data_IF_650045613395
#
_entry.id   IF_650045613395
#
_cell.length_a   1.000
_cell.length_b   1.000
_cell.length_c   1.000
_cell.angle_alpha   90.00
_cell.angle_beta   90.00
_cell.angle_gamma   90.00
#
_symmetry.space_group_name_H-M   'P 1'
#
loop_
_entity.id
_entity.type
_entity.pdbx_description
1 polymer ?
#
# COMPACT_ATOMS: atom_id res chain seq x y z
N UNK A 1 -36.12 10.93 -8.25
CA UNK A 1 -36.24 9.46 -8.06
C UNK A 1 -35.04 8.91 -8.93
N UNK A 2 -34.04 9.21 -8.89
CA UNK A 2 -33.13 8.80 -9.93
C UNK A 2 -32.39 7.50 -9.72
N UNK A 3 -32.63 6.48 -10.18
CA UNK A 3 -31.98 5.31 -9.75
C UNK A 3 -30.64 5.09 -9.86
N UNK A 4 -29.78 5.68 -9.24
CA UNK A 4 -28.30 5.14 -8.61
C UNK A 4 -28.02 4.15 -9.31
N UNK A 5 -27.68 3.50 -10.46
CA UNK A 5 -27.11 2.26 -11.00
C UNK A 5 -26.01 2.32 -10.10
N UNK A 6 -25.85 1.21 -9.56
CA UNK A 6 -25.23 0.39 -7.77
C UNK A 6 -23.70 0.04 -9.02
N UNK A 7 -22.74 1.09 -9.70
CA UNK A 7 -21.64 0.58 -10.52
C UNK A 7 -21.21 -0.77 -9.54
N UNK A 8 -21.06 -1.86 -9.85
CA UNK A 8 -20.06 -3.17 -9.41
C UNK A 8 -19.19 -2.62 -8.36
N UNK A 9 -19.74 -2.59 -7.09
CA UNK A 9 -18.51 -2.71 -5.89
C UNK A 9 -17.66 -3.62 -5.92
N UNK A 10 -16.19 -3.31 -6.17
CA UNK A 10 -15.24 -4.26 -6.07
C UNK A 10 -15.23 -5.27 -4.95
N UNK A 11 -15.16 -6.04 -4.62
CA UNK A 11 -14.77 -7.19 -3.29
C UNK A 11 -13.14 -8.05 -3.45
N UNK A 12 -12.89 -8.69 -2.41
CA UNK A 12 -11.66 -8.84 -2.41
C UNK A 12 -12.30 -10.41 -2.37
N UNK A 13 -11.88 -11.38 -3.68
CA UNK A 13 -12.55 -12.85 -3.28
C UNK A 13 -11.66 -13.58 -2.42
N UNK A 14 -11.45 -13.73 -1.34
CA UNK A 14 -10.74 -14.29 -0.01
C UNK A 14 -10.76 -15.87 -0.86
N UNK A 15 -11.48 -16.63 -0.93
CA UNK A 15 -11.60 -17.89 -1.27
C UNK A 15 -10.62 -18.19 -2.58
N UNK A 16 -10.84 -17.10 -3.46
CA UNK A 16 -10.29 -17.37 -4.59
C UNK A 16 -8.71 -17.29 -4.53
N UNK A 17 -8.42 -16.13 -3.87
CA UNK A 17 -6.82 -15.54 -3.22
C UNK A 17 -6.40 -17.27 -2.57
N UNK A 18 -6.98 -17.33 -1.26
CA UNK A 18 -6.77 -18.74 -0.87
C UNK A 18 -6.25 -20.02 -1.72
N UNK A 19 -7.19 -20.23 -2.60
CA UNK A 19 -7.39 -21.16 -3.64
C UNK A 19 -5.82 -20.79 -4.38
N UNK A 20 -5.42 -19.93 -5.21
CA UNK A 20 -4.36 -19.27 -6.05
C UNK A 20 -3.13 -19.28 -5.00
N UNK A 21 -3.30 -19.08 -4.12
CA UNK A 21 -1.73 -19.54 -2.93
C UNK A 21 -1.47 -20.71 -2.74
N UNK A 22 -2.45 -21.85 -2.35
CA UNK A 22 -1.95 -22.65 -2.32
C UNK A 22 -2.13 -23.35 -4.01
N UNK A 23 -2.38 -23.37 -5.29
CA UNK A 23 -2.11 -23.67 -6.18
C UNK A 23 -0.80 -23.17 -6.54
N UNK A 24 -0.23 -22.16 -6.55
CA UNK A 24 1.58 -21.37 -6.47
C UNK A 24 1.94 -22.20 -5.44
N UNK A 25 2.04 -22.80 -4.53
CA UNK A 25 2.44 -23.98 -3.63
C UNK A 25 3.22 -24.76 -3.80
N UNK A 26 4.74 -24.95 -3.26
CA UNK A 26 5.46 -26.25 -3.24
C UNK A 26 4.49 -27.51 -3.29
N UNK A 27 5.41 -28.81 -3.69
CA UNK A 27 4.63 -29.71 -3.28
C UNK A 27 4.50 -30.35 -1.75
N UNK A 28 5.25 -29.77 -0.67
CA UNK A 28 5.20 -29.27 0.52
C UNK A 28 3.85 -28.76 1.10
N UNK A 29 3.28 -27.94 -0.12
CA UNK A 29 2.50 -26.92 0.69
C UNK A 29 2.51 -25.48 0.82
N UNK A 30 3.71 -25.24 1.03
CA UNK A 30 4.24 -24.42 1.25
C UNK A 30 5.09 -23.22 0.16
N UNK A 31 4.67 -22.05 0.51
CA UNK A 31 5.15 -20.97 -0.75
C UNK A 31 6.35 -20.37 -0.75
N UNK A 32 6.95 -20.58 -1.92
CA UNK A 32 8.43 -20.29 -1.72
C UNK A 32 8.80 -19.18 -1.38
N UNK A 33 10.23 -19.11 -0.69
CA UNK A 33 10.78 -18.10 0.13
C UNK A 33 11.37 -16.59 -0.75
N UNK A 34 11.55 -17.07 -2.23
CA UNK A 34 11.21 -16.12 -2.82
C UNK A 34 12.72 -15.02 -2.62
N UNK A 35 13.17 -13.95 -2.98
CA UNK A 35 13.86 -13.42 -2.83
C UNK A 35 14.11 -12.59 -1.39
N UNK A 36 13.04 -12.23 -0.75
CA UNK A 36 13.06 -11.36 0.42
C UNK A 36 14.16 -12.00 1.51
N UNK A 37 14.53 -13.20 1.09
CA UNK A 37 15.68 -13.77 2.08
C UNK A 37 16.69 -13.23 1.77
N UNK A 38 16.98 -12.82 1.01
CA UNK A 38 18.33 -12.44 0.13
C UNK A 38 18.25 -10.16 0.02
N UNK A 39 17.08 -10.32 0.75
CA UNK A 39 17.29 -8.21 1.12
C UNK A 39 18.38 -8.29 2.31
N UNK A 40 19.22 -6.95 1.84
CA UNK A 40 19.96 -6.35 2.56
C UNK A 40 19.48 -6.19 4.11
N UNK A 41 17.72 -5.70 4.62
CA UNK A 41 17.56 -5.47 5.47
C UNK A 41 16.98 -6.69 6.25
N UNK A 42 16.42 -7.56 5.23
CA UNK A 42 16.15 -8.95 6.10
C UNK A 42 17.10 -9.31 7.05
N UNK A 43 16.49 -9.64 8.78
CA UNK A 43 17.90 -9.90 9.57
C UNK A 43 17.96 -11.48 10.06
N UNK A 44 17.86 -12.12 9.28
CA UNK A 44 17.93 -14.00 9.88
C UNK A 44 18.54 -13.88 8.24
N UNK A 45 19.85 -15.02 8.24
CA UNK A 45 20.65 -15.60 7.55
C UNK A 45 19.24 -16.75 6.88
N UNK A 46 19.41 -17.05 5.46
CA UNK A 46 18.61 -17.85 5.08
C UNK A 46 18.43 -19.35 5.47
N UNK A 47 19.70 -20.02 5.50
CA UNK A 47 19.66 -21.31 6.23
C UNK A 47 19.65 -20.78 7.70
N UNK A 48 18.82 -21.68 8.42
CA UNK A 48 18.41 -22.29 9.79
C UNK A 48 17.74 -20.78 10.82
N UNK A 49 17.37 -19.73 10.20
CA UNK A 49 16.82 -18.41 10.90
C UNK A 49 17.95 -17.82 11.56
N UNK A 50 18.81 -17.84 11.29
CA UNK A 50 19.87 -17.35 12.58
C UNK A 50 20.13 -15.30 12.42
N UNK A 51 20.23 -15.06 13.17
CA UNK A 51 20.46 -13.28 13.47
C UNK A 51 21.67 -13.13 12.63
N UNK A 52 21.78 -12.13 11.26
CA UNK A 52 22.47 -11.75 10.94
C UNK A 52 23.60 -10.77 11.71
N UNK A 53 25.25 -10.83 11.96
CA UNK A 53 25.48 -10.08 12.40
C UNK A 53 25.03 -8.42 12.60
N UNK A 54 25.02 -7.60 13.45
CA UNK A 54 24.87 -6.33 12.56
C UNK A 54 26.02 -5.51 12.04
N UNK A 55 25.88 -4.94 11.17
CA UNK A 55 26.94 -4.16 10.36
C UNK A 55 27.30 -2.85 11.12
N UNK A 56 28.68 -2.49 11.31
CA UNK A 56 29.32 -0.86 11.53
C UNK A 56 27.94 0.04 11.07
N UNK A 57 27.97 1.21 11.65
CA UNK A 57 26.70 2.24 11.30
C UNK A 57 27.64 2.95 9.83
N UNK A 58 26.57 3.25 9.05
CA UNK A 58 27.34 4.14 7.78
C UNK A 58 26.49 5.79 7.61
N UNK A 59 27.85 6.66 7.85
CA UNK A 59 27.78 7.65 7.98
C UNK A 59 29.06 8.34 7.62
N UNK A 60 28.27 9.69 6.32
CA UNK A 60 26.71 10.04 6.55
C UNK A 60 25.82 9.25 5.35
N UNK A 61 24.84 9.22 6.20
CA UNK A 61 23.39 8.26 5.59
C UNK A 61 23.22 8.49 4.00
N UNK A 62 23.43 7.77 3.11
CA UNK A 62 23.06 7.84 1.49
C UNK A 62 21.97 8.89 1.69
N UNK A 63 21.79 9.56 0.34
CA UNK A 63 20.47 10.59 0.43
C UNK A 63 19.17 9.30 -0.28
N UNK A 64 18.19 9.81 0.54
CA UNK A 64 17.12 8.48 -0.45
C UNK A 64 17.02 8.83 -1.85
N UNK A 65 15.71 8.01 -2.31
CA UNK A 65 15.53 8.43 -3.71
C UNK A 65 14.70 9.66 -3.31
N UNK A 66 14.56 10.32 -4.71
CA UNK A 66 13.65 11.75 -4.36
C UNK A 66 13.72 12.55 -3.49
N UNK A 67 14.80 12.29 -2.90
CA UNK A 67 15.20 13.65 -1.59
C UNK A 67 15.30 15.17 -2.19
N UNK A 68 15.70 15.28 -3.53
CA UNK A 68 15.78 16.78 -4.14
C UNK A 68 14.40 16.94 -4.47
N UNK A 69 14.11 17.98 -4.46
CA UNK A 69 12.47 18.38 -5.16
C UNK A 69 12.91 18.76 -6.42
N UNK A 70 13.61 19.00 -7.33
CA UNK A 70 14.17 19.53 -8.14
C UNK A 70 14.36 18.55 -8.88
N UNK A 71 14.85 16.94 -8.68
CA UNK A 71 15.04 15.74 -9.59
C UNK A 71 13.82 15.16 -9.17
N UNK A 72 12.79 15.41 -8.54
CA UNK A 72 12.05 14.42 -7.73
C UNK A 72 10.94 13.61 -8.78
N UNK A 73 10.71 12.77 -8.93
CA UNK A 73 9.83 11.58 -9.65
C UNK A 73 8.77 12.11 -9.58
N UNK A 74 8.25 11.96 -8.69
CA UNK A 74 6.61 12.63 -7.80
C UNK A 74 6.05 14.00 -8.24
N UNK A 75 7.11 14.39 -7.53
CA UNK A 75 6.88 15.65 -8.33
C UNK A 75 6.35 16.34 -9.53
N UNK A 76 7.64 15.72 -10.66
CA UNK A 76 7.00 15.84 -12.11
C UNK A 76 5.81 14.89 -12.30
N UNK A 77 5.53 14.07 -11.91
CA UNK A 77 4.37 13.01 -12.26
C UNK A 77 3.35 13.56 -12.51
N UNK A 78 2.71 13.83 -14.02
CA UNK A 78 1.02 13.70 -14.08
C UNK A 78 0.48 13.33 -13.11
N UNK A 79 -0.70 14.14 -13.36
CA UNK A 79 -2.37 13.63 -12.81
C UNK A 79 -2.41 12.29 -12.72
N UNK A 80 -2.52 12.05 -14.08
CA UNK A 80 -3.12 10.56 -15.04
C UNK A 80 -2.39 9.46 -14.25
N UNK A 81 -0.77 9.55 -13.72
CA UNK A 81 -0.60 7.98 -13.15
C UNK A 81 -0.99 8.13 -12.09
N UNK A 82 -1.59 8.46 -11.10
CA UNK A 82 -2.71 8.10 -9.82
C UNK A 82 -3.88 7.86 -9.81
N UNK A 83 -4.91 7.24 -9.31
CA UNK A 83 -6.19 7.08 -9.65
C UNK A 83 -7.23 7.67 -8.98
N UNK A 84 -6.61 8.36 -7.39
CA UNK A 84 -7.29 9.47 -7.66
C UNK A 84 -6.64 10.74 -7.01
N UNK A 85 -7.01 12.08 -7.70
CA UNK A 85 -6.20 12.87 -6.95
C UNK A 85 -7.39 14.31 -6.69
N UNK A 86 -6.72 15.30 -5.56
CA UNK A 86 -7.31 16.62 -5.50
C UNK A 86 -6.26 17.92 -5.60
N UNK A 87 -6.69 18.94 -5.35
CA UNK A 87 -5.54 20.11 -5.40
C UNK A 87 -4.61 20.07 -3.99
N UNK A 88 -4.27 19.01 -3.11
CA UNK A 88 -3.80 18.69 -2.03
C UNK A 88 -2.77 17.50 -1.95
N UNK A 89 -3.22 16.03 -2.35
CA UNK A 89 -3.27 14.89 -2.42
C UNK A 89 -3.70 14.61 -2.87
N UNK A 90 -2.73 13.06 -3.48
CA UNK A 90 -2.63 12.13 -4.74
C UNK A 90 -2.43 10.41 -4.37
N UNK A 91 -3.39 9.97 -4.47
CA UNK A 91 -3.31 8.38 -4.74
C UNK A 91 -3.00 7.62 -5.66
N UNK A 92 -2.13 7.01 -5.78
CA UNK A 92 -1.90 5.75 -6.60
C UNK A 92 -1.75 4.33 -5.78
N UNK A 93 -2.44 3.60 -6.88
CA UNK A 93 -2.40 1.90 -6.75
C UNK A 93 -1.52 1.27 -7.61
N UNK A 94 -0.38 1.00 -7.48
CA UNK A 94 0.24 0.53 -8.40
C UNK A 94 1.06 -0.95 -8.36
N UNK A 95 0.13 -1.70 -9.51
CA UNK A 95 0.10 -3.23 -10.25
C UNK A 95 1.73 -3.92 -10.36
N UNK A 96 1.48 -4.79 -10.60
CA UNK A 96 0.24 -5.90 -9.70
C UNK A 96 0.54 -6.40 -8.59
N UNK A 97 -0.05 -6.48 -7.56
CA UNK A 97 -0.18 -6.34 -6.11
C UNK A 97 -0.79 -8.27 -5.76
N UNK A 98 -0.56 -8.63 -4.19
CA UNK A 98 -0.78 -9.96 -3.86
C UNK A 98 -1.96 -9.41 -3.09
N UNK A 99 -1.99 -8.21 -2.35
CA UNK A 99 -3.08 -8.01 -1.34
C UNK A 99 -3.02 -6.54 -1.59
N UNK A 100 -4.71 -5.77 -1.71
CA UNK A 100 -4.94 -4.50 -1.96
C UNK A 100 -4.47 -3.38 -1.33
N UNK A 101 -3.23 -2.59 -2.18
CA UNK A 101 -2.02 -1.91 -1.84
C UNK A 101 -2.16 -0.38 -2.08
N UNK A 102 -2.61 0.45 -1.52
CA UNK A 102 -2.88 1.99 -1.63
C UNK A 102 -1.66 2.71 -1.33
N UNK A 103 -0.83 4.33 -1.89
CA UNK A 103 -0.30 4.56 -1.42
C UNK A 103 -1.04 6.50 -1.77
N UNK A 104 -0.61 6.75 -0.19
CA UNK A 104 -1.36 8.40 -0.58
C UNK A 104 0.34 9.34 -0.22
N UNK A 105 0.20 10.21 -0.75
CA UNK A 105 0.96 11.22 -0.75
C UNK A 105 0.93 12.88 -1.31
N UNK A 106 1.39 14.14 -0.57
CA UNK A 106 0.91 14.96 -0.72
C UNK A 106 1.48 15.40 -2.69
N UNK A 107 1.13 16.67 -2.97
CA UNK A 107 1.03 17.28 -4.14
C UNK A 107 2.66 18.12 -3.87
N UNK A 108 2.87 18.77 -2.65
CA UNK A 108 4.38 19.27 -2.06
C UNK A 108 5.12 18.16 -1.76
N UNK A 109 6.68 18.49 -2.22
CA UNK A 109 7.98 17.94 -1.62
C UNK A 109 8.09 18.12 -0.45
N UNK A 110 7.98 17.22 0.65
CA UNK A 110 7.35 17.37 2.23
C UNK A 110 8.34 16.22 2.62
N UNK A 111 8.73 15.87 3.84
CA UNK A 111 8.71 14.86 4.56
C UNK A 111 8.25 14.84 5.73
N UNK A 112 7.34 14.10 6.02
CA UNK A 112 6.22 13.76 7.42
C UNK A 112 6.71 14.83 8.21
N UNK A 113 7.64 15.20 9.04
CA UNK A 113 8.39 16.76 9.78
C UNK A 113 8.50 17.81 9.57
N UNK A 114 8.15 17.60 8.18
CA UNK A 114 7.99 19.46 7.45
C UNK A 114 6.56 20.08 7.57
N UNK A 115 5.52 19.28 7.40
CA UNK A 115 4.23 19.33 7.36
C UNK A 115 3.77 20.03 8.61
N UNK A 116 3.11 21.43 7.95
CA UNK A 116 2.33 22.81 8.60
C UNK A 116 1.10 22.09 9.07
N UNK A 117 0.57 22.32 10.11
CA UNK A 117 -0.40 22.55 10.83
C UNK A 117 -2.08 22.01 10.00
N UNK A 118 -1.84 22.71 9.11
CA UNK A 118 -3.28 22.43 8.37
C UNK A 118 -2.85 21.44 7.33
N UNK A 119 -1.57 21.34 6.58
CA UNK A 119 -1.28 19.50 6.14
C UNK A 119 -1.45 18.52 6.73
N UNK A 120 -0.92 18.46 7.98
CA UNK A 120 -0.99 17.92 8.71
C UNK A 120 -2.27 17.09 9.18
N UNK A 121 -3.19 18.23 9.55
CA UNK A 121 -4.94 18.24 9.76
C UNK A 121 -5.07 17.49 8.60
N UNK A 122 -5.05 17.57 7.41
CA UNK A 122 -5.72 17.43 6.10
C UNK A 122 -5.11 15.78 6.18
N UNK A 123 -3.84 15.65 6.55
CA UNK A 123 -2.94 14.23 6.08
C UNK A 123 -4.01 13.29 7.31
N UNK A 124 -4.27 13.59 8.33
CA UNK A 124 -4.94 12.89 9.47
C UNK A 124 -6.61 12.78 8.91
N UNK A 125 -7.11 13.65 8.20
CA UNK A 125 -8.63 13.22 7.56
C UNK A 125 -8.43 12.67 6.21
N UNK A 126 -7.40 12.59 5.47
CA UNK A 126 -7.00 11.37 4.49
C UNK A 126 -6.97 10.11 4.59
N UNK A 127 -5.82 9.85 5.85
CA UNK A 127 -5.58 8.80 6.78
C UNK A 127 -6.95 7.89 6.71
N UNK A 128 -8.07 9.03 7.62
CA UNK A 128 -9.06 8.11 7.95
C UNK A 128 -9.74 7.57 6.67
N UNK A 129 -9.87 8.82 5.18
CA UNK A 129 -11.25 8.60 4.60
C UNK A 129 -10.08 7.36 3.60
N UNK A 130 -9.29 7.29 3.43
CA UNK A 130 -8.57 6.28 2.38
C UNK A 130 -8.84 4.54 3.42
N UNK A 131 -8.70 4.73 4.38
CA UNK A 131 -8.85 3.63 5.31
C UNK A 131 -10.38 3.41 5.32
N UNK A 132 -10.86 3.94 5.57
CA UNK A 132 -12.42 3.58 5.76
C UNK A 132 -12.85 3.18 4.35
N UNK A 133 -12.96 4.05 3.17
CA UNK A 133 -13.01 3.36 2.13
C UNK A 133 -12.65 2.27 1.34
N UNK A 134 -11.29 1.87 1.90
CA UNK A 134 -10.30 0.48 1.30
C UNK A 134 -11.14 -0.67 2.75
N UNK A 135 -11.88 -0.65 3.66
CA UNK A 135 -12.40 -1.21 4.95
C UNK A 135 -13.40 -1.30 4.54
N UNK A 136 -14.06 -1.19 3.77
CA UNK A 136 -15.91 -1.17 3.04
C UNK A 136 -15.75 -1.93 1.74
N UNK A 137 -14.84 -2.14 1.69
CA UNK A 137 -14.68 -2.99 0.43
C UNK A 137 -14.37 -4.96 0.81
N UNK A 138 -16.07 -5.58 0.49
CA UNK A 138 -16.45 -6.71 0.93
C UNK A 138 -14.89 -7.60 0.83
N UNK A 139 -14.73 -8.53 1.83
CA UNK A 139 -13.55 -9.22 1.95
C UNK A 139 -12.27 -8.81 2.38
N UNK A 140 -12.42 -7.43 2.79
CA UNK A 140 -10.96 -6.63 4.04
C UNK A 140 -11.61 -7.14 4.95
N UNK A 141 -10.63 -7.29 5.85
CA UNK A 141 -11.05 -7.85 7.39
C UNK A 141 -10.35 -6.37 8.21
N UNK A 142 -9.09 -5.89 7.54
CA UNK A 142 -8.59 -4.55 8.26
C UNK A 142 -7.62 -4.11 7.49
N UNK A 143 -7.92 -2.88 7.42
CA UNK A 143 -6.38 -1.87 6.80
C UNK A 143 -5.35 -1.70 7.78
N UNK A 144 -4.43 -1.67 7.32
CA UNK A 144 -2.59 -1.23 8.00
C UNK A 144 -2.26 -0.30 7.41
N UNK A 145 -1.98 0.89 8.76
CA UNK A 145 -1.16 2.13 7.84
C UNK A 145 -0.15 2.19 8.03
N UNK A 146 0.91 2.39 7.24
CA UNK A 146 2.46 2.68 7.96
C UNK A 146 3.76 3.65 7.09
N UNK A 147 4.02 4.18 7.85
CA UNK A 147 5.02 5.13 7.17
C UNK A 147 6.36 5.19 7.31
N UNK A 148 7.01 4.31 6.07
CA UNK A 148 8.54 3.68 6.74
C UNK A 148 9.73 4.97 6.68
N UNK A 149 9.44 5.10 5.24
CA UNK A 149 10.25 6.80 4.92
C UNK A 149 11.75 6.63 4.54
N UNK A 150 12.15 5.43 4.66
CA UNK A 150 13.81 4.96 4.23
C UNK A 150 13.86 5.28 2.96
N UNK A 151 12.84 4.79 2.03
CA UNK A 151 13.24 4.54 1.05
C UNK A 151 12.79 5.43 0.19
N UNK A 152 12.71 6.69 0.71
CA UNK A 152 11.62 7.96 -0.46
C UNK A 152 11.83 9.28 0.20
N UNK A 153 12.36 10.51 -0.53
CA UNK A 153 12.08 11.86 0.21
C UNK A 153 11.15 12.77 0.37
N UNK A 154 9.84 11.93 -0.73
CA UNK A 154 8.55 12.66 -0.60
C UNK A 154 7.75 12.04 -0.56
N UNK A 155 7.11 12.29 0.75
CA UNK A 155 6.48 12.50 1.85
C UNK A 155 5.23 10.91 1.29
N UNK A 156 5.27 9.91 1.51
CA UNK A 156 3.80 8.59 1.07
C UNK A 156 3.93 7.82 2.49
N UNK A 157 2.50 7.65 2.04
CA UNK A 157 1.75 6.40 3.06
C UNK A 157 1.23 5.78 2.24
N UNK A 158 1.49 3.99 2.84
CA UNK A 158 1.00 2.97 2.39
C UNK A 158 0.09 2.55 3.06
N UNK A 159 -1.59 2.10 2.67
CA UNK A 159 -2.58 1.37 3.25
C UNK A 159 -2.38 -0.08 2.45
N UNK A 160 -2.20 -0.98 3.41
CA UNK A 160 -2.69 -2.46 2.80
C UNK A 160 -3.52 -3.39 3.82
N UNK A 161 -4.50 -3.42 2.64
CA UNK A 161 -5.75 -4.44 3.35
C UNK A 161 -5.84 -5.99 3.44
N UNK A 162 -6.12 -6.42 4.93
CA UNK A 162 -5.58 -8.10 4.95
C UNK A 162 -7.14 -8.04 4.42
N UNK A 163 -7.15 -9.21 4.06
CA UNK A 163 -7.99 -10.30 3.90
C UNK A 163 -8.81 -10.82 5.28
N UNK A 164 -10.23 -10.67 5.04
CA UNK A 164 -11.19 -11.60 6.01
C UNK A 164 -10.67 -12.51 6.29
N UNK A 165 -10.76 -12.93 7.93
CA UNK A 165 -10.41 -14.28 8.40
C UNK A 165 -8.77 -14.71 7.79
N UNK A 166 -8.17 -13.96 7.43
CA UNK A 166 -7.14 -14.44 7.11
C UNK A 166 -5.78 -13.54 8.48
N UNK A 167 -5.81 -14.42 9.31
CA UNK A 167 -5.45 -14.28 10.69
C UNK A 167 -3.91 -14.68 10.78
N UNK A 168 -3.50 -14.97 10.05
CA UNK A 168 -1.43 -15.55 9.84
C UNK A 168 -1.07 -14.01 9.23
N UNK A 169 -1.94 -12.92 8.55
CA UNK A 169 -1.31 -12.43 7.61
C UNK A 169 -1.44 -10.50 8.43
N UNK A 170 -1.40 -10.74 9.56
CA UNK A 170 -1.73 -9.74 10.47
C UNK A 170 -0.15 -8.91 11.08
N UNK A 171 -0.33 -8.03 11.31
CA UNK A 171 1.10 -7.03 12.15
C UNK A 171 1.86 -6.87 11.28
N UNK A 172 2.62 -6.40 12.00
CA UNK A 172 4.64 -5.96 11.00
C UNK A 172 4.40 -6.84 9.63
N UNK A 173 4.15 -8.35 10.09
CA UNK A 173 5.08 -8.97 8.75
C UNK A 173 3.96 -9.13 7.59
N UNK A 174 2.84 -8.76 7.15
CA UNK A 174 1.81 -8.70 6.11
C UNK A 174 2.61 -8.21 5.51
N UNK A 175 3.62 -7.41 5.06
CA UNK A 175 4.11 -6.89 3.69
C UNK A 175 4.92 -7.96 2.97
N UNK A 176 5.54 -8.86 4.14
CA UNK A 176 6.64 -9.68 4.30
C UNK A 176 5.48 -10.72 3.70
N UNK A 177 4.12 -11.18 4.29
CA UNK A 177 3.57 -12.45 3.73
C UNK A 177 3.03 -12.11 2.03
N UNK A 178 2.90 -10.79 1.53
CA UNK A 178 2.38 -10.18 0.62
C UNK A 178 3.43 -10.74 -0.43
N UNK A 179 4.66 -10.26 0.00
CA UNK A 179 5.90 -11.35 -1.37
C UNK A 179 6.00 -12.66 -1.29
N UNK A 180 5.17 -13.50 -0.71
CA UNK A 180 4.77 -14.59 -1.00
C UNK A 180 3.28 -15.09 -1.78
N UNK A 181 2.46 -14.43 -1.72
CA UNK A 181 1.05 -14.26 -2.66
C UNK A 181 1.28 -14.35 -4.10
N UNK A 182 0.50 -14.95 -4.48
CA UNK A 182 0.50 -14.49 -6.16
C UNK A 182 -0.33 -13.52 -6.25
N UNK A 183 -0.15 -12.59 -7.33
CA UNK A 183 -1.66 -11.33 -7.71
C UNK A 183 -2.39 -11.98 -7.54
N UNK A 184 -3.14 -10.33 -7.21
CA UNK A 184 -4.62 -11.10 -7.62
C UNK A 184 -4.77 -10.18 -8.99
N UNK A 185 -5.49 -10.77 -9.28
CA UNK A 185 -6.19 -10.82 -10.63
C UNK A 185 -6.46 -8.95 -10.87
N UNK A 186 -5.85 -8.61 -12.44
CA UNK A 186 -6.02 -6.97 -12.48
C UNK A 186 -7.45 -6.63 -12.58
N UNK A 187 -8.57 -7.09 -13.03
CA UNK A 187 -10.00 -6.70 -12.90
C UNK A 187 -10.47 -6.72 -11.42
N UNK A 188 -10.21 -7.53 -10.61
CA UNK A 188 -10.29 -7.70 -9.65
C UNK A 188 -9.58 -6.48 -8.04
N UNK A 189 -8.12 -6.15 -8.82
CA UNK A 189 -7.47 -4.83 -8.25
C UNK A 189 -8.56 -3.64 -8.58
N UNK A 190 -8.52 -3.34 -10.17
CA UNK A 190 -9.17 -2.14 -10.57
C UNK A 190 -10.90 -2.00 -9.88
N UNK A 191 -11.16 -2.78 -9.84
CA UNK A 191 -12.98 -2.76 -9.42
C UNK A 191 -12.48 -2.52 -7.22
N UNK A 192 -11.99 -3.12 -7.08
CA UNK A 192 -11.28 -2.62 -5.82
C UNK A 192 -11.13 -0.96 -5.84
N UNK A 193 -9.89 -0.48 -6.69
CA UNK A 193 -9.35 1.21 -6.46
C UNK A 193 -10.70 1.31 -6.93
N UNK A 194 -11.58 0.94 -8.17
CA UNK A 194 -12.51 2.52 -8.74
C UNK A 194 -13.58 2.56 -7.68
N UNK A 195 -13.61 1.31 -6.54
CA UNK A 195 -15.16 1.32 -5.37
C UNK A 195 -14.50 2.62 -4.21
N UNK A 196 -12.64 2.32 -3.89
CA UNK A 196 -12.14 3.18 -3.32
C UNK A 196 -12.44 4.68 -3.67
N UNK A 197 -12.22 5.32 -5.01
CA UNK A 197 -12.27 6.40 -5.69
C UNK A 197 -13.44 6.91 -5.83
N UNK A 198 -14.53 6.39 -6.07
CA UNK A 198 -15.90 6.63 -5.88
C UNK A 198 -16.45 6.97 -4.59
N UNK A 199 -15.77 6.27 -3.49
CA UNK A 199 -16.17 6.88 -1.91
C UNK A 199 -15.10 7.77 -1.79
N UNK A 200 -14.17 8.36 -2.21
CA UNK A 200 -13.18 9.59 -2.05
C UNK A 200 -14.31 10.39 -2.65
N UNK A 201 -14.61 10.24 -3.85
CA UNK A 201 -15.10 11.18 -4.51
C UNK A 201 -16.30 11.84 -3.37
N UNK A 202 -17.50 11.02 -3.39
CA UNK A 202 -18.98 10.89 -2.28
C UNK A 202 -18.41 11.42 -1.21
N UNK A 203 -17.40 11.66 -0.17
CA UNK A 203 -16.89 12.13 0.77
C UNK A 203 -16.11 13.69 0.71
N UNK A 204 -15.97 14.59 -0.79
CA UNK A 204 -15.67 15.55 -0.54
C UNK A 204 -16.45 16.54 -0.47
N UNK A 205 -16.05 17.34 0.41
CA UNK A 205 -16.82 18.56 1.02
C UNK A 205 -17.54 19.21 0.13
N UNK A 206 -18.48 19.45 0.34
CA UNK A 206 -19.55 20.71 -0.94
C UNK A 206 -19.09 22.10 -0.40
N UNK A 207 -18.59 22.20 -1.93
CA UNK A 207 -18.02 23.60 -2.30
C UNK A 207 -19.28 24.45 -1.39
#
# INVERSE_FOLDING_TARGET
MTRHQDAPRGALDVPALVARARAAAGPDGRAAVGSIADWETFPFERDGLRLRPLDDPTVPEPAREDEDAATCSRCAAPDDRYVWTDATWRLSARGPVSLPTLILGPRAHVDLGDLDDELAGELGRMVVRVERALAAVPGVGRVHVHRWGDGNGHLHLFFFARPDGMTQLRGLVMPLWAHHLPAIPDDEWDAIVASVVASLDASAPSV
#
